data_IF_154010001992
#
_entry.id   IF_154010001992
#
_cell.length_a   1.000
_cell.length_b   1.000
_cell.length_c   1.000
_cell.angle_alpha   90.00
_cell.angle_beta   90.00
_cell.angle_gamma   90.00
#
_symmetry.space_group_name_H-M   'P 1'
#
loop_
_entity.id
_entity.type
_entity.pdbx_description
1 polymer ?
#
# COMPACT_ATOMS: atom_id res chain seq x y z
N UNK A 1 34.09 -4.38 -38.01
CA UNK A 1 34.13 -2.86 -38.44
C UNK A 1 33.40 -2.14 -37.16
N UNK A 2 33.95 -1.53 -36.20
CA UNK A 2 33.77 -1.16 -34.91
C UNK A 2 33.30 0.54 -35.37
N UNK A 3 31.72 0.40 -35.30
CA UNK A 3 31.39 2.05 -35.41
C UNK A 3 31.83 3.04 -34.53
N UNK A 4 32.56 4.28 -35.10
CA UNK A 4 32.80 5.34 -34.30
C UNK A 4 31.32 6.14 -34.00
N UNK A 5 30.65 5.56 -32.33
CA UNK A 5 29.87 5.72 -32.15
C UNK A 5 29.87 7.50 -31.29
N UNK A 6 28.98 8.40 -32.00
CA UNK A 6 29.10 9.82 -31.74
C UNK A 6 27.88 10.49 -31.43
N UNK A 7 27.38 10.25 -30.12
CA UNK A 7 26.00 11.04 -29.54
C UNK A 7 25.80 12.64 -30.72
N UNK A 8 26.88 13.29 -30.53
CA UNK A 8 26.66 14.86 -31.10
C UNK A 8 26.73 14.76 -32.77
N UNK A 9 26.60 14.17 -33.47
CA UNK A 9 26.65 13.43 -34.99
C UNK A 9 25.35 14.46 -35.70
N UNK A 10 25.36 15.32 -35.92
CA UNK A 10 24.52 16.07 -36.85
C UNK A 10 23.38 15.28 -37.90
N UNK A 11 21.94 15.09 -37.27
CA UNK A 11 21.17 14.14 -38.01
C UNK A 11 20.35 15.28 -38.18
N UNK A 12 19.59 14.61 -39.78
CA UNK A 12 17.76 14.96 -39.77
C UNK A 12 17.30 14.25 -39.16
N UNK A 13 16.27 15.43 -38.62
CA UNK A 13 14.96 14.76 -37.79
C UNK A 13 13.89 14.15 -38.89
N UNK A 14 13.56 13.05 -39.25
CA UNK A 14 13.15 13.12 -39.88
C UNK A 14 11.76 12.12 -39.04
N UNK A 15 11.09 12.80 -39.14
CA UNK A 15 9.32 12.33 -38.09
C UNK A 15 9.14 10.88 -38.82
N UNK A 16 9.76 9.84 -38.27
CA UNK A 16 9.03 8.45 -38.51
C UNK A 16 8.11 8.17 -37.16
N UNK A 17 6.80 8.17 -37.96
CA UNK A 17 5.70 7.49 -37.49
C UNK A 17 6.19 5.67 -36.60
N UNK A 18 6.35 5.83 -35.37
CA UNK A 18 7.07 4.92 -34.84
C UNK A 18 5.22 3.59 -34.66
N UNK A 19 5.61 2.81 -35.38
CA UNK A 19 4.73 1.35 -34.86
C UNK A 19 5.80 0.51 -34.39
N UNK A 20 4.88 -0.22 -33.26
CA UNK A 20 5.29 -1.13 -32.50
C UNK A 20 5.56 -2.69 -33.23
N UNK A 21 6.18 -3.71 -33.02
CA UNK A 21 6.64 -4.74 -34.03
C UNK A 21 4.68 -5.27 -33.94
N UNK A 22 5.09 -6.48 -34.94
CA UNK A 22 3.62 -7.48 -35.29
C UNK A 22 2.83 -7.97 -33.85
N UNK A 23 4.37 -8.74 -33.22
CA UNK A 23 3.72 -9.07 -32.14
C UNK A 23 4.17 -8.64 -30.96
N UNK A 24 4.11 -7.75 -30.67
CA UNK A 24 4.72 -6.45 -29.23
C UNK A 24 3.26 -6.48 -28.54
N UNK A 25 3.52 -6.85 -27.16
CA UNK A 25 2.49 -6.75 -26.43
C UNK A 25 1.56 -5.22 -26.36
N UNK A 26 1.95 -4.06 -26.76
CA UNK A 26 1.48 -3.03 -27.20
C UNK A 26 0.25 -3.36 -27.81
N UNK A 27 0.33 -3.75 -29.34
CA UNK A 27 -0.56 -4.03 -30.55
C UNK A 27 -2.28 -4.51 -29.68
N UNK A 28 -1.36 -6.05 -29.08
CA UNK A 28 -3.00 -6.84 -28.16
C UNK A 28 -3.48 -5.58 -26.90
N UNK A 29 -2.70 -5.19 -26.61
CA UNK A 29 -3.98 -4.37 -25.52
C UNK A 29 -4.36 -3.32 -26.19
N UNK A 30 -3.77 -2.52 -27.56
CA UNK A 30 -4.36 -2.06 -28.22
C UNK A 30 -5.78 -2.44 -28.70
N UNK A 31 -5.67 -3.35 -29.64
CA UNK A 31 -6.73 -4.55 -30.02
C UNK A 31 -7.85 -5.10 -28.67
N UNK A 32 -7.73 -5.23 -27.65
CA UNK A 32 -8.21 -5.83 -26.39
C UNK A 32 -9.21 -4.26 -26.01
N UNK A 33 -8.26 -2.87 -25.67
CA UNK A 33 -9.18 -1.37 -26.07
C UNK A 33 -10.18 -1.13 -26.38
N UNK A 34 -9.90 -1.64 -27.54
CA UNK A 34 -10.60 -1.56 -29.14
C UNK A 34 -12.26 -2.07 -28.86
N UNK A 35 -11.54 -3.56 -28.31
CA UNK A 35 -12.62 -4.31 -28.68
C UNK A 35 -13.52 -4.56 -27.18
N UNK A 36 -13.19 -3.47 -26.27
CA UNK A 36 -13.88 -3.31 -25.11
C UNK A 36 -15.35 -2.20 -25.57
N UNK A 37 -15.15 -1.32 -26.57
CA UNK A 37 -16.17 -0.30 -27.34
C UNK A 37 -16.51 0.64 -25.31
N UNK A 38 -15.72 1.11 -25.18
CA UNK A 38 -16.11 1.99 -23.84
C UNK A 38 -17.04 3.32 -24.08
N UNK A 39 -18.31 3.27 -23.85
CA UNK A 39 -19.14 4.08 -23.41
C UNK A 39 -18.35 5.53 -23.06
N UNK A 40 -18.76 6.90 -23.40
CA UNK A 40 -18.22 8.04 -23.10
C UNK A 40 -19.36 8.60 -22.77
N UNK A 41 -19.80 8.60 -21.78
CA UNK A 41 -21.17 8.84 -21.07
C UNK A 41 -20.75 10.13 -20.31
N UNK A 42 -20.50 11.32 -20.55
CA UNK A 42 -20.01 12.56 -20.39
C UNK A 42 -21.46 13.38 -20.14
N UNK A 43 -22.25 13.33 -19.09
CA UNK A 43 -23.56 13.90 -18.82
C UNK A 43 -23.43 15.24 -18.30
N UNK A 44 -22.51 15.68 -17.58
CA UNK A 44 -22.06 17.52 -16.73
C UNK A 44 -21.00 17.85 -16.47
N UNK A 45 -20.37 18.79 -17.24
CA UNK A 45 -18.78 19.38 -16.03
C UNK A 45 -18.08 19.75 -17.21
N UNK A 46 -16.64 20.22 -16.89
CA UNK A 46 -15.50 20.55 -17.46
C UNK A 46 -15.27 18.89 -18.09
N UNK A 47 -15.20 19.01 -20.08
CA UNK A 47 -14.51 18.38 -20.27
C UNK A 47 -13.43 17.37 -20.05
N UNK A 48 -13.62 15.93 -20.29
CA UNK A 48 -11.92 15.70 -19.53
C UNK A 48 -10.88 15.74 -20.76
N UNK A 49 -9.85 16.28 -20.15
CA UNK A 49 -8.81 16.80 -20.94
C UNK A 49 -7.86 15.25 -21.63
N UNK A 50 -8.55 14.42 -21.11
CA UNK A 50 -8.28 12.85 -21.98
C UNK A 50 -9.24 12.15 -22.36
N UNK A 51 -8.28 11.09 -23.17
CA UNK A 51 -9.02 10.11 -24.04
C UNK A 51 -9.18 8.67 -23.20
N UNK A 52 -10.48 8.15 -22.35
CA UNK A 52 -10.42 7.23 -21.16
C UNK A 52 -9.53 5.67 -22.25
N UNK A 53 -10.06 5.56 -23.53
CA UNK A 53 -9.54 4.58 -24.52
C UNK A 53 -7.54 4.51 -24.04
N UNK A 54 -7.38 5.82 -24.14
CA UNK A 54 -5.68 6.02 -24.34
C UNK A 54 -4.83 5.83 -22.88
N UNK A 55 -6.08 6.51 -21.45
CA UNK A 55 -5.54 6.14 -20.51
C UNK A 55 -5.11 4.85 -19.95
N UNK A 56 -6.67 4.13 -20.12
CA UNK A 56 -6.63 2.33 -19.95
C UNK A 56 -5.66 1.78 -21.00
N UNK A 57 -5.38 2.02 -21.71
CA UNK A 57 -4.14 1.45 -22.71
C UNK A 57 -2.48 1.64 -21.95
N UNK A 58 -2.32 3.15 -21.70
CA UNK A 58 -0.74 3.09 -20.71
C UNK A 58 -1.17 2.52 -19.42
N UNK A 59 -2.06 2.67 -18.52
CA UNK A 59 -2.20 2.04 -17.56
C UNK A 59 -1.73 0.36 -17.81
N UNK A 60 -2.51 -0.33 -18.42
CA UNK A 60 -2.36 -1.69 -18.73
C UNK A 60 -0.89 -1.95 -19.74
N UNK A 61 -0.41 -1.16 -20.20
CA UNK A 61 0.92 -1.28 -20.71
C UNK A 61 1.57 -1.53 -19.45
N UNK A 62 1.84 -0.45 -18.49
CA UNK A 62 2.50 -0.21 -17.10
C UNK A 62 2.26 -1.13 -16.43
N UNK A 63 1.34 -1.87 -16.18
CA UNK A 63 1.51 -2.84 -14.89
C UNK A 63 1.94 -3.95 -15.58
N UNK A 64 2.06 -4.22 -17.43
CA UNK A 64 2.61 -5.25 -17.85
C UNK A 64 3.86 -5.55 -17.45
N UNK A 65 4.71 -4.30 -17.29
CA UNK A 65 5.99 -4.28 -17.11
C UNK A 65 6.20 -4.01 -15.35
N UNK A 66 5.26 -4.31 -14.60
CA UNK A 66 5.52 -3.81 -13.05
C UNK A 66 5.11 -2.34 -12.48
N UNK A 67 5.22 -1.33 -13.27
CA UNK A 67 5.47 0.03 -13.00
C UNK A 67 3.75 0.16 -12.22
N UNK A 68 3.94 0.59 -11.40
CA UNK A 68 2.39 0.82 -11.11
C UNK A 68 1.91 2.01 -10.00
N UNK A 69 3.80 2.90 -10.13
CA UNK A 69 3.75 4.52 -9.47
C UNK A 69 2.88 5.76 -10.00
N UNK A 70 2.07 5.67 -10.34
CA UNK A 70 1.64 6.97 -11.44
C UNK A 70 2.58 8.22 -11.85
N UNK A 71 3.45 8.96 -10.99
CA UNK A 71 4.77 9.48 -11.48
C UNK A 71 5.89 8.35 -12.36
N UNK A 72 5.92 7.26 -11.59
CA UNK A 72 6.84 6.02 -12.55
C UNK A 72 5.64 5.88 -14.42
N UNK A 73 4.38 5.91 -13.75
CA UNK A 73 3.94 5.88 -15.35
C UNK A 73 3.83 6.88 -16.32
N UNK A 74 3.93 8.09 -15.60
CA UNK A 74 3.83 9.16 -16.25
C UNK A 74 5.47 8.85 -16.91
N UNK A 75 6.48 9.15 -16.16
CA UNK A 75 7.87 9.06 -16.52
C UNK A 75 8.19 7.71 -18.02
N UNK A 76 7.11 6.88 -17.54
CA UNK A 76 7.23 5.80 -18.85
C UNK A 76 6.44 6.10 -19.78
N UNK A 77 5.26 6.75 -20.02
CA UNK A 77 5.00 7.28 -20.97
C UNK A 77 5.76 8.25 -21.56
N UNK A 78 6.92 8.75 -21.12
CA UNK A 78 7.42 9.95 -22.08
C UNK A 78 8.76 9.27 -22.53
N UNK A 79 9.16 8.26 -22.09
CA UNK A 79 10.54 7.71 -22.32
C UNK A 79 10.46 6.40 -23.37
N UNK A 80 9.09 6.22 -23.21
CA UNK A 80 9.02 4.51 -23.67
C UNK A 80 8.34 4.64 -25.25
N UNK A 81 8.80 4.50 -26.11
CA UNK A 81 8.00 4.45 -27.80
C UNK A 81 6.35 3.65 -27.87
N UNK A 82 6.45 2.49 -27.31
CA UNK A 82 5.37 1.85 -27.33
C UNK A 82 4.45 2.67 -26.38
N UNK A 83 4.57 3.07 -25.54
CA UNK A 83 3.40 3.50 -24.67
C UNK A 83 2.89 5.12 -25.67
N UNK A 84 4.39 5.93 -26.00
CA UNK A 84 3.72 7.41 -26.32
C UNK A 84 3.06 6.84 -27.84
N UNK A 85 3.05 6.07 -28.74
CA UNK A 85 2.12 5.30 -29.46
C UNK A 85 0.54 5.04 -28.99
N UNK A 86 0.56 4.52 -27.97
CA UNK A 86 -0.76 3.70 -27.52
C UNK A 86 -1.35 5.07 -27.40
N UNK A 87 -1.09 6.30 -26.77
CA UNK A 87 -1.61 7.80 -26.49
C UNK A 87 -1.60 8.76 -27.21
N UNK A 88 -0.99 8.25 -28.83
CA UNK A 88 -0.57 8.82 -29.32
C UNK A 88 0.23 10.60 -29.07
N UNK A 89 1.59 10.17 -28.43
CA UNK A 89 1.89 10.83 -28.02
C UNK A 89 1.44 12.13 -27.39
N UNK A 90 0.13 12.17 -26.59
CA UNK A 90 -0.17 12.94 -25.11
C UNK A 90 0.03 12.56 -23.92
N UNK A 91 1.02 12.94 -23.67
CA UNK A 91 1.62 12.74 -22.35
C UNK A 91 0.85 13.06 -21.09
N UNK A 92 -0.01 11.91 -20.38
CA UNK A 92 -0.99 12.34 -19.50
C UNK A 92 0.45 12.75 -18.30
N UNK A 93 -0.51 13.80 -17.25
CA UNK A 93 0.27 13.80 -16.21
C UNK A 93 -0.21 13.13 -15.13
N UNK A 94 0.99 12.85 -13.76
CA UNK A 94 0.73 12.14 -12.96
C UNK A 94 -0.18 12.10 -12.29
N UNK A 95 -1.02 13.25 -12.32
CA UNK A 95 -1.87 13.55 -11.21
C UNK A 95 -3.40 13.02 -12.08
N UNK A 96 -3.51 13.63 -13.08
CA UNK A 96 -4.51 12.58 -14.14
C UNK A 96 -4.49 10.85 -14.03
N UNK A 97 -3.36 10.35 -14.07
CA UNK A 97 -3.56 9.06 -14.03
C UNK A 97 -3.53 8.91 -12.52
N UNK A 98 -3.08 9.62 -11.81
CA UNK A 98 -3.81 9.35 -10.16
C UNK A 98 -5.79 8.93 -10.00
N UNK A 99 -5.92 10.58 -10.84
CA UNK A 99 -7.61 10.64 -10.88
C UNK A 99 -8.05 9.29 -11.66
N UNK A 100 -7.32 9.47 -12.92
CA UNK A 100 -8.13 8.04 -13.65
C UNK A 100 -8.02 6.50 -13.13
N UNK A 101 -7.10 6.18 -12.39
CA UNK A 101 -6.94 5.19 -11.31
C UNK A 101 -8.11 5.07 -10.13
N UNK A 102 -8.54 6.18 -9.50
CA UNK A 102 -9.32 6.75 -8.37
C UNK A 102 -10.55 6.32 -8.53
N UNK A 103 -10.99 6.47 -10.28
CA UNK A 103 -12.37 7.38 -9.85
C UNK A 103 -13.41 5.81 -10.11
N UNK A 104 -14.44 5.96 -9.69
CA UNK A 104 -15.55 4.74 -9.97
C UNK A 104 -15.88 4.33 -10.81
N UNK A 105 -15.68 5.40 -12.13
CA UNK A 105 -15.79 4.51 -13.56
C UNK A 105 -14.25 3.95 -14.01
N UNK A 106 -13.45 3.65 -13.62
CA UNK A 106 -12.28 2.71 -13.66
C UNK A 106 -12.95 1.01 -13.31
N UNK A 107 -13.37 1.45 -11.73
CA UNK A 107 -13.76 0.29 -10.78
C UNK A 107 -15.08 -0.61 -11.93
N UNK A 108 -16.14 0.32 -12.24
CA UNK A 108 -17.26 -0.46 -12.68
C UNK A 108 -16.61 -1.01 -14.24
N UNK A 109 -15.91 -0.12 -15.19
CA UNK A 109 -15.41 -0.19 -16.52
C UNK A 109 -14.21 -2.02 -16.36
N UNK A 110 -13.74 -1.57 -15.09
CA UNK A 110 -12.46 -3.25 -14.95
C UNK A 110 -13.31 -4.21 -14.14
N UNK A 111 -14.37 -4.04 -14.01
CA UNK A 111 -15.59 -5.22 -13.73
C UNK A 111 -16.36 -6.03 -15.05
N UNK A 112 -16.92 -5.00 -15.69
CA UNK A 112 -17.19 -5.22 -16.72
C UNK A 112 -16.23 -5.84 -17.92
N UNK A 113 -14.98 -5.04 -18.02
CA UNK A 113 -14.28 -5.61 -18.79
C UNK A 113 -13.24 -6.36 -19.00
N UNK A 114 -13.21 -6.81 -17.57
CA UNK A 114 -12.60 -8.14 -16.70
C UNK A 114 -13.21 -9.47 -17.31
N UNK A 115 -14.88 -9.29 -17.36
CA UNK A 115 -16.01 -10.45 -17.58
C UNK A 115 -15.98 -9.88 -19.18
N UNK A 116 -15.53 -9.49 -19.89
CA UNK A 116 -15.43 -9.25 -21.61
C UNK A 116 -14.32 -10.21 -21.54
N UNK A 117 -13.02 -9.80 -21.14
CA UNK A 117 -11.81 -10.03 -21.82
C UNK A 117 -11.98 -11.59 -21.27
N UNK A 118 -12.34 -12.42 -20.45
CA UNK A 118 -12.47 -13.48 -19.75
C UNK A 118 -13.74 -14.31 -20.80
N UNK A 119 -14.65 -13.91 -21.14
CA UNK A 119 -15.39 -14.37 -21.70
C UNK A 119 -14.55 -14.75 -23.73
N UNK A 120 -14.07 -13.86 -23.82
CA UNK A 120 -13.33 -13.26 -25.09
C UNK A 120 -11.96 -14.23 -25.32
N UNK A 121 -11.30 -14.83 -23.80
CA UNK A 121 -9.98 -15.72 -23.67
C UNK A 121 -10.85 -17.43 -23.92
N UNK A 122 -11.77 -17.16 -23.09
CA UNK A 122 -12.28 -18.26 -23.23
C UNK A 122 -12.89 -18.77 -24.34
N UNK A 123 -13.53 -17.83 -25.23
CA UNK A 123 -13.50 -18.22 -26.91
C UNK A 123 -13.09 -18.12 -27.71
N UNK A 124 -11.48 -17.84 -27.71
CA UNK A 124 -10.52 -18.20 -28.44
C UNK A 124 -9.38 -19.45 -27.96
N UNK A 125 -10.21 -20.14 -26.86
CA UNK A 125 -9.37 -21.34 -25.97
C UNK A 125 -7.82 -20.91 -25.02
N UNK A 126 -7.96 -19.40 -24.80
CA UNK A 126 -6.50 -19.03 -24.58
C UNK A 126 -6.73 -19.28 -22.73
N UNK A 127 -8.10 -19.87 -21.76
CA UNK A 127 -8.28 -19.69 -20.78
C UNK A 127 -9.29 -21.07 -20.34
N UNK A 128 -8.57 -22.13 -19.94
CA UNK A 128 -9.30 -23.49 -19.45
C UNK A 128 -9.75 -22.72 -17.98
N UNK A 129 -11.23 -23.80 -17.62
CA UNK A 129 -11.39 -23.44 -16.10
C UNK A 129 -10.96 -24.34 -15.25
N UNK A 130 -9.83 -24.46 -15.76
CA UNK A 130 -8.95 -25.74 -14.45
C UNK A 130 -7.71 -24.75 -14.59
N UNK A 131 -7.89 -24.10 -13.19
CA UNK A 131 -6.87 -23.51 -12.38
C UNK A 131 -5.76 -24.75 -11.77
N UNK A 132 -4.82 -24.88 -12.89
CA UNK A 132 -3.81 -25.82 -11.50
C UNK A 132 -2.45 -24.86 -10.61
N UNK A 133 -3.20 -24.87 -9.63
CA UNK A 133 -2.42 -24.58 -8.70
C UNK A 133 -1.27 -25.14 -7.80
N UNK A 134 0.18 -25.15 -8.89
CA UNK A 134 0.92 -25.97 -8.45
C UNK A 134 1.12 -25.43 -6.75
N UNK A 135 1.26 -26.33 -5.79
CA UNK A 135 1.34 -26.54 -4.37
C UNK A 135 2.09 -25.15 -3.71
N UNK A 136 1.75 -24.20 -3.69
CA UNK A 136 2.09 -23.06 -3.00
C UNK A 136 1.25 -22.82 -1.89
N UNK A 137 1.46 -23.38 -0.88
CA UNK A 137 0.76 -22.83 0.60
C UNK A 137 0.93 -21.91 0.77
N UNK A 138 0.36 -20.66 0.70
CA UNK A 138 0.71 -19.52 1.73
C UNK A 138 -0.05 -19.62 2.66
N UNK A 139 0.83 -20.02 3.90
CA UNK A 139 -0.27 -19.79 5.20
C UNK A 139 0.06 -18.87 5.54
N UNK A 140 -1.16 -18.32 6.17
CA UNK A 140 -1.23 -16.81 6.89
C UNK A 140 -0.79 -16.97 8.56
N UNK A 141 -0.34 -15.68 8.32
CA UNK A 141 0.90 -15.51 9.74
C UNK A 141 0.03 -15.79 10.86
N UNK A 142 -0.47 -17.16 11.18
CA UNK A 142 -0.99 -17.30 11.98
C UNK A 142 -0.40 -18.89 12.47
N UNK A 143 0.03 -19.30 14.00
CA UNK A 143 0.04 -20.23 14.64
C UNK A 143 -0.19 -21.87 13.43
N UNK A 144 0.72 -22.48 13.27
CA UNK A 144 0.27 -23.91 11.88
C UNK A 144 -0.57 -24.59 12.77
N UNK A 145 -0.80 -24.35 14.16
CA UNK A 145 -1.24 -25.81 15.12
C UNK A 145 -2.43 -25.03 15.71
N UNK A 146 -3.96 -25.49 15.33
CA UNK A 146 -4.45 -25.28 16.37
C UNK A 146 -4.91 -25.13 18.20
N UNK A 147 -3.90 -26.06 18.39
CA UNK A 147 -3.37 -25.98 20.01
C UNK A 147 -2.08 -26.13 20.78
N UNK A 148 -1.84 -25.15 21.86
CA UNK A 148 -1.27 -24.90 22.41
C UNK A 148 -0.34 -25.57 23.68
N UNK A 149 0.93 -25.82 23.14
CA UNK A 149 1.87 -27.11 24.17
C UNK A 149 1.58 -26.32 25.52
N UNK A 150 1.04 -27.29 26.45
CA UNK A 150 1.21 -26.85 28.14
C UNK A 150 2.25 -26.15 28.77
N UNK A 151 3.28 -26.73 28.46
CA UNK A 151 4.91 -26.73 28.79
C UNK A 151 5.27 -25.12 28.13
N UNK A 152 5.38 -25.03 27.23
CA UNK A 152 5.58 -23.51 26.78
C UNK A 152 4.69 -22.46 27.49
N UNK A 153 2.91 -22.98 27.40
CA UNK A 153 1.97 -21.71 27.98
C UNK A 153 2.43 -21.50 29.70
N UNK A 154 3.41 -22.32 30.49
CA UNK A 154 3.40 -22.17 31.62
C UNK A 154 4.72 -21.52 32.00
N UNK A 155 6.00 -21.75 30.35
CA UNK A 155 6.78 -21.09 30.35
C UNK A 155 6.81 -19.46 30.16
N UNK A 156 5.74 -19.11 29.12
CA UNK A 156 5.48 -17.81 28.93
C UNK A 156 5.07 -17.54 29.97
N UNK A 157 3.46 -17.71 30.70
CA UNK A 157 3.14 -17.30 31.76
C UNK A 157 4.38 -16.94 32.63
N UNK A 158 4.92 -17.47 33.13
CA UNK A 158 6.39 -17.14 34.14
C UNK A 158 6.80 -16.32 33.90
N UNK A 159 7.62 -16.46 32.20
CA UNK A 159 8.27 -14.92 31.84
C UNK A 159 7.49 -14.04 31.68
N UNK A 160 6.14 -13.84 31.41
CA UNK A 160 4.93 -12.72 31.68
C UNK A 160 5.05 -12.16 32.63
N UNK A 161 4.82 -12.89 33.28
CA UNK A 161 4.53 -12.12 35.46
C UNK A 161 6.01 -11.51 35.64
N UNK A 162 7.41 -12.12 35.31
CA UNK A 162 8.29 -11.72 35.88
C UNK A 162 8.67 -10.33 35.17
N UNK A 163 8.42 -9.96 33.95
CA UNK A 163 8.30 -8.89 33.02
C UNK A 163 7.35 -7.77 33.63
N UNK A 164 6.26 -7.94 33.92
CA UNK A 164 4.98 -7.48 34.20
C UNK A 164 5.89 -6.63 35.48
N UNK A 165 6.17 -7.54 36.16
CA UNK A 165 6.56 -7.40 37.69
C UNK A 165 7.80 -6.30 37.44
N UNK A 166 8.42 -6.12 36.78
CA UNK A 166 9.76 -5.47 36.18
C UNK A 166 8.94 -4.49 35.83
N UNK A 167 8.37 -4.10 34.98
CA UNK A 167 7.32 -2.92 34.21
C UNK A 167 6.97 -2.23 35.48
N UNK A 168 5.91 -3.04 36.46
CA UNK A 168 5.43 -2.24 37.97
C UNK A 168 6.16 -1.63 38.27
N UNK A 169 7.66 -1.98 38.54
CA UNK A 169 8.69 -1.35 39.00
C UNK A 169 9.04 -0.50 38.82
N UNK A 170 9.11 -0.08 37.35
CA UNK A 170 9.61 1.21 36.70
C UNK A 170 8.77 2.21 37.11
N UNK A 171 7.56 2.03 36.86
CA UNK A 171 6.25 2.38 37.29
C UNK A 171 6.03 2.98 38.21
N UNK A 172 6.33 2.45 39.79
CA UNK A 172 6.21 2.85 41.04
C UNK A 172 7.55 3.56 41.23
N UNK A 173 8.94 3.46 40.97
CA UNK A 173 9.99 4.50 40.54
C UNK A 173 9.72 5.49 39.94
N UNK A 174 8.66 5.69 39.10
CA UNK A 174 8.28 6.87 38.05
C UNK A 174 7.51 7.83 38.91
N UNK A 175 7.19 7.06 40.50
CA UNK A 175 5.81 7.53 41.08
C UNK A 175 4.52 7.35 40.52
N UNK A 176 4.25 7.13 39.14
CA UNK A 176 3.09 6.62 38.63
C UNK A 176 1.93 5.81 39.35
N UNK A 177 2.74 5.05 40.05
CA UNK A 177 1.65 3.54 40.64
C UNK A 177 1.75 3.62 42.11
N UNK A 178 1.11 3.28 43.54
CA UNK A 178 1.35 3.63 44.58
C UNK A 178 2.08 2.13 44.99
N UNK A 179 2.12 1.73 46.36
CA UNK A 179 2.80 0.06 46.70
C UNK A 179 1.95 -0.96 46.16
N UNK A 180 2.93 -1.39 44.99
CA UNK A 180 3.47 -2.57 44.23
C UNK A 180 3.05 -4.24 45.22
N UNK A 181 2.11 -5.22 45.25
CA UNK A 181 1.82 -5.66 46.31
C UNK A 181 3.19 -6.60 45.63
N UNK A 182 4.01 -7.75 46.70
CA UNK A 182 5.25 -8.27 46.52
C UNK A 182 5.13 -9.24 46.25
N UNK A 183 5.34 -10.05 44.97
CA UNK A 183 5.23 -11.48 44.45
C UNK A 183 4.12 -11.50 43.56
N UNK A 184 3.53 -13.24 44.20
CA UNK A 184 2.63 -13.64 43.38
C UNK A 184 1.28 -13.66 43.37
N UNK A 185 1.12 -12.37 43.89
CA UNK A 185 -0.86 -12.03 43.82
C UNK A 185 -1.18 -11.14 43.06
N UNK A 186 -0.44 -10.90 41.92
CA UNK A 186 -1.06 -10.11 40.57
C UNK A 186 -2.26 -10.38 40.09
N UNK A 187 -3.78 -10.26 41.00
CA UNK A 187 -4.95 -10.33 39.99
C UNK A 187 -5.23 -9.68 39.35
N UNK A 188 -6.34 -9.75 38.11
CA UNK A 188 -6.77 -9.30 37.05
C UNK A 188 -6.97 -7.56 37.01
N UNK A 189 -8.10 -8.13 38.70
CA UNK A 189 -8.70 -6.90 39.17
C UNK A 189 -7.75 -5.81 39.71
N UNK A 190 -6.86 -6.17 40.84
CA UNK A 190 -5.55 -5.05 40.93
C UNK A 190 -4.95 -4.30 39.08
N UNK A 191 -4.94 -5.55 38.52
CA UNK A 191 -4.33 -4.59 37.20
C UNK A 191 -5.17 -3.54 36.50
N UNK A 192 -6.41 -3.62 36.42
CA UNK A 192 -7.53 -2.83 36.03
C UNK A 192 -7.17 -1.50 37.09
N UNK A 193 -6.97 -1.84 38.31
CA UNK A 193 -6.95 -0.46 39.22
C UNK A 193 -5.68 0.40 38.96
N UNK A 194 -4.66 -0.65 38.39
CA UNK A 194 -2.96 -0.09 38.16
C UNK A 194 -3.21 1.31 36.68
N UNK A 195 -3.92 0.48 35.74
CA UNK A 195 -3.91 0.73 34.37
C UNK A 195 -5.48 2.10 34.37
N UNK A 196 -6.15 1.79 35.35
CA UNK A 196 -6.79 3.40 35.50
C UNK A 196 -5.75 4.66 36.34
N UNK A 197 -5.01 4.20 36.80
CA UNK A 197 -3.89 5.28 38.20
C UNK A 197 -3.35 5.62 36.44
N UNK A 198 -2.65 4.72 35.48
CA UNK A 198 -1.55 5.13 34.56
C UNK A 198 -2.51 6.10 33.52
N UNK A 199 -3.70 5.77 33.44
CA UNK A 199 -4.53 6.47 32.48
C UNK A 199 -4.73 7.99 33.33
N UNK A 200 -4.90 8.45 34.26
CA UNK A 200 -5.14 9.48 35.25
C UNK A 200 -4.21 10.29 35.09
N UNK A 201 -2.95 9.44 35.70
CA UNK A 201 -1.31 10.40 35.16
C UNK A 201 -1.40 10.75 33.30
N UNK A 202 -2.11 10.64 32.76
CA UNK A 202 -1.61 10.71 31.28
C UNK A 202 -2.57 12.05 31.01
N UNK A 203 -3.49 11.96 31.64
CA UNK A 203 -4.64 13.19 31.81
C UNK A 203 -4.02 14.55 31.98
N UNK A 204 -3.81 14.22 33.36
CA UNK A 204 -2.30 15.51 34.10
C UNK A 204 -1.25 15.96 33.41
N UNK A 205 -0.73 14.68 32.06
CA UNK A 205 0.17 14.72 31.64
C UNK A 205 -0.53 16.09 30.43
N UNK A 206 -1.29 15.36 29.88
CA UNK A 206 -1.49 16.24 28.56
C UNK A 206 -1.92 17.63 28.85
N UNK A 207 -2.62 17.96 30.17
CA UNK A 207 -3.38 19.15 30.56
C UNK A 207 -1.75 20.02 30.30
N UNK A 208 -0.62 19.42 31.19
CA UNK A 208 0.34 20.31 31.52
C UNK A 208 1.15 20.53 30.16
N UNK A 209 1.26 19.49 28.78
CA UNK A 209 1.70 19.93 27.86
C UNK A 209 1.16 20.77 27.21
N UNK A 210 -0.02 21.07 27.57
CA UNK A 210 -1.27 22.18 26.67
C UNK A 210 -0.87 23.96 27.13
N UNK A 211 -0.46 23.71 28.79
CA UNK A 211 -0.68 24.76 29.60
C UNK A 211 1.47 25.28 29.43
N UNK A 212 1.75 24.28 28.95
CA UNK A 212 3.39 25.07 28.54
C UNK A 212 3.87 23.84 26.83
N UNK A 213 3.39 25.39 26.39
CA UNK A 213 3.41 25.55 25.41
C UNK A 213 4.84 26.11 24.79
N UNK A 214 6.08 25.42 25.20
CA UNK A 214 7.69 25.81 25.48
C UNK A 214 8.01 24.93 24.00
N UNK A 215 8.60 25.42 23.01
CA UNK A 215 9.50 25.05 21.78
C UNK A 215 10.83 24.05 22.49
N UNK A 216 11.01 22.90 21.88
CA UNK A 216 11.51 22.01 22.17
C UNK A 216 12.96 22.56 23.36
N UNK A 217 13.62 21.81 24.08
CA UNK A 217 12.99 20.52 24.81
C UNK A 217 11.96 20.53 25.86
N UNK A 218 10.64 20.18 25.53
CA UNK A 218 9.73 20.47 27.10
C UNK A 218 9.85 18.87 27.36
N UNK A 219 9.91 19.05 29.13
CA UNK A 219 10.31 17.63 29.73
C UNK A 219 9.03 16.83 29.93
N UNK A 220 7.52 17.30 30.15
CA UNK A 220 6.10 17.00 29.93
C UNK A 220 5.66 16.13 29.05
N UNK A 221 6.45 16.80 27.90
CA UNK A 221 6.09 15.71 26.46
C UNK A 221 6.91 14.90 26.50
N UNK A 222 8.34 14.62 27.05
CA UNK A 222 9.19 13.60 27.46
C UNK A 222 8.40 12.72 28.06
N UNK A 223 8.38 13.02 28.96
CA UNK A 223 7.52 11.89 30.15
C UNK A 223 6.25 11.33 29.63
N UNK A 224 5.22 12.42 28.86
CA UNK A 224 4.18 12.01 28.16
C UNK A 224 4.14 10.25 27.31
N UNK A 225 5.61 10.63 26.50
CA UNK A 225 6.09 9.48 25.71
C UNK A 225 6.51 8.32 26.50
N UNK A 226 7.01 8.42 27.16
CA UNK A 226 7.45 7.17 28.25
C UNK A 226 6.29 6.80 28.53
N UNK A 227 5.25 7.36 29.33
CA UNK A 227 4.46 6.41 29.99
C UNK A 227 3.10 6.35 28.84
N UNK A 228 3.50 6.90 28.09
CA UNK A 228 2.35 6.29 26.43
C UNK A 228 3.34 5.04 26.01
N UNK A 229 4.56 4.62 26.15
CA UNK A 229 4.99 3.32 25.90
C UNK A 229 4.97 2.43 27.15
N UNK A 230 4.90 2.65 28.10
CA UNK A 230 4.77 1.91 29.02
C UNK A 230 3.45 1.40 29.16
N UNK A 231 1.99 2.04 29.08
CA UNK A 231 0.78 1.54 29.10
C UNK A 231 0.45 1.04 27.89
N UNK A 232 1.66 0.74 27.01
CA UNK A 232 1.11 -0.12 25.61
C UNK A 232 1.78 -1.15 26.03
N UNK A 233 2.60 -1.62 27.11
CA UNK A 233 2.91 -2.60 27.71
C UNK A 233 2.37 -3.64 28.47
N UNK A 234 1.41 -2.79 29.53
CA UNK A 234 0.41 -3.19 30.30
C UNK A 234 -0.48 -3.44 29.36
#
# INVERSE_FOLDING_TARGET
MQDYYNMNQTTLSIALDYQPEEHHSARYINQLVESLKLKYDYQFGRPREYNLGAMLKLVLLAYSYGIFSSRKIERFARENKPAGWLIADQIPSYRTICRFRISDELATLTTDSLSQLTQYLRQNGMIDDVSFIDGTKILADANKYSFVWKKNTIRFDKMNREKLVDLLGELHEAKIVGEIPAGSELTPELLDIMISKVEDHLVVLNETVEATKQVSPNPAKQQRRTVKSQKRKL
#
